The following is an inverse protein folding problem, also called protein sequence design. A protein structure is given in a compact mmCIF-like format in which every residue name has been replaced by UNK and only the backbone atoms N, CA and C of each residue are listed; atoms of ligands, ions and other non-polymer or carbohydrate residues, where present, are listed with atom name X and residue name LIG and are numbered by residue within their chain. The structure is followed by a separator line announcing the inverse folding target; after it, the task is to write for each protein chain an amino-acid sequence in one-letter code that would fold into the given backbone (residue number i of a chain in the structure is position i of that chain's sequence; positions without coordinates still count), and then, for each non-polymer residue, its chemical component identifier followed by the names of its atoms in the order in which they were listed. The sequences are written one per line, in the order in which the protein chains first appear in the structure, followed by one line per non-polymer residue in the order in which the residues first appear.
data_IF_953266202260
#
_entry.id   IF_953266202260
#
_cell.length_a   1.000
_cell.length_b   1.000
_cell.length_c   1.000
_cell.angle_alpha   90.00
_cell.angle_beta   90.00
_cell.angle_gamma   90.00
#
_symmetry.space_group_name_H-M   'P 1'
#
loop_
_entity.id
_entity.type
_entity.pdbx_description
1 polymer ?
#
# COMPACT_ATOMS: atom_id res chain seq x y z
N UNK A 1 26.81 31.64 11.45
CA UNK A 1 27.75 31.02 13.05
C UNK A 1 27.11 30.48 13.55
N UNK A 2 26.94 29.52 14.51
CA UNK A 2 26.29 29.09 15.98
C UNK A 2 26.54 30.12 16.77
N UNK A 3 25.61 30.80 17.39
CA UNK A 3 25.68 31.40 18.66
C UNK A 3 26.59 30.43 20.11
N UNK A 4 28.04 31.42 20.70
CA UNK A 4 28.70 30.48 21.41
C UNK A 4 27.71 29.56 22.50
N UNK A 5 27.49 28.64 23.13
CA UNK A 5 27.03 28.03 24.09
C UNK A 5 27.53 28.64 25.67
N UNK A 6 26.78 29.30 26.10
CA UNK A 6 27.39 30.12 27.38
C UNK A 6 26.62 29.23 28.46
N UNK A 7 27.38 29.34 29.95
CA UNK A 7 26.81 28.13 31.46
C UNK A 7 25.67 29.23 31.41
N UNK A 8 24.70 28.56 32.13
CA UNK A 8 23.38 29.24 32.64
C UNK A 8 22.68 28.39 33.45
N UNK A 9 21.63 28.58 33.89
CA UNK A 9 21.32 27.68 35.25
C UNK A 9 19.75 27.65 34.51
N UNK A 10 19.85 26.00 34.68
CA UNK A 10 18.13 25.50 34.35
C UNK A 10 16.90 26.55 35.23
N UNK A 11 16.14 26.67 34.83
CA UNK A 11 14.57 27.79 35.55
C UNK A 11 14.26 26.87 36.76
N UNK A 12 14.17 25.32 36.27
CA UNK A 12 13.52 24.06 37.32
C UNK A 12 14.30 23.95 38.43
N UNK A 13 15.50 23.34 37.91
CA UNK A 13 16.66 22.78 39.04
C UNK A 13 17.70 23.83 39.56
N UNK A 14 17.88 24.81 39.13
CA UNK A 14 19.09 26.11 39.16
C UNK A 14 20.25 25.01 39.15
N UNK A 15 20.49 24.07 38.65
CA UNK A 15 21.76 23.75 38.01
C UNK A 15 22.37 24.55 36.97
N UNK A 16 23.74 24.13 37.22
CA UNK A 16 24.36 24.71 36.07
C UNK A 16 24.15 24.43 34.62
N UNK A 17 24.02 24.57 33.21
CA UNK A 17 24.33 23.56 32.49
C UNK A 17 24.89 24.81 31.05
N UNK A 18 25.29 24.25 29.88
CA UNK A 18 25.81 25.32 28.55
C UNK A 18 24.59 24.98 27.62
N UNK A 19 24.17 26.25 27.32
CA UNK A 19 23.07 26.28 26.60
C UNK A 19 23.33 27.29 25.61
N UNK A 20 22.42 27.34 24.85
CA UNK A 20 22.31 28.49 23.46
C UNK A 20 21.11 30.00 24.43
N UNK A 21 21.22 31.22 23.94
CA UNK A 21 20.90 31.98 24.55
C UNK A 21 19.31 32.22 24.51
N UNK A 22 18.26 31.39 24.25
CA UNK A 22 17.03 31.04 24.16
C UNK A 22 17.15 29.64 25.44
N UNK A 23 17.62 29.07 25.47
CA UNK A 23 18.01 27.79 26.30
C UNK A 23 17.48 27.87 27.85
N UNK A 24 16.01 27.82 28.51
CA UNK A 24 15.59 28.14 29.62
C UNK A 24 15.50 26.92 30.85
N UNK A 25 15.68 25.90 30.14
CA UNK A 25 15.39 24.65 31.07
C UNK A 25 17.18 23.13 30.58
N UNK A 26 17.47 23.70 31.40
CA UNK A 26 18.83 22.36 31.14
C UNK A 26 18.34 20.92 30.73
N UNK A 27 19.26 20.06 30.30
CA UNK A 27 19.22 18.85 30.06
C UNK A 27 18.47 17.94 31.61
N UNK A 28 18.93 18.31 32.83
CA UNK A 28 18.23 18.17 34.13
C UNK A 28 16.75 17.70 33.82
N UNK A 29 15.87 19.12 33.35
CA UNK A 29 14.58 19.09 34.04
C UNK A 29 13.77 19.29 31.78
N UNK A 30 14.69 19.42 31.07
CA UNK A 30 13.97 19.46 29.55
C UNK A 30 12.87 18.69 29.56
N UNK A 31 13.43 17.23 29.67
CA UNK A 31 12.22 15.95 29.64
C UNK A 31 10.56 16.59 30.70
N UNK A 32 10.57 17.42 31.58
CA UNK A 32 9.42 18.02 32.02
C UNK A 32 8.38 18.80 31.13
N UNK A 33 9.16 19.31 30.53
CA UNK A 33 8.36 20.29 29.34
C UNK A 33 8.76 19.61 27.59
N UNK A 34 9.00 18.60 27.48
CA UNK A 34 8.60 17.69 26.23
C UNK A 34 7.47 17.24 26.18
N UNK A 35 6.65 17.78 24.82
CA UNK A 35 5.71 17.42 24.75
C UNK A 35 4.51 18.41 25.53
N UNK A 36 4.48 19.09 25.77
CA UNK A 36 3.86 20.66 26.57
C UNK A 36 3.55 21.36 25.05
N UNK A 37 3.75 20.89 24.48
CA UNK A 37 2.63 22.10 23.20
C UNK A 37 1.08 22.58 23.28
N UNK A 38 0.82 23.48 23.32
CA UNK A 38 -0.45 23.99 23.66
C UNK A 38 -1.27 23.65 22.36
N UNK A 39 -2.36 23.37 22.56
CA UNK A 39 -3.25 22.60 21.56
C UNK A 39 -3.28 23.16 20.87
N UNK A 40 -3.14 23.46 19.19
CA UNK A 40 -3.88 24.87 18.41
C UNK A 40 -4.93 24.85 17.98
N UNK A 41 -5.65 23.99 18.24
CA UNK A 41 -7.39 23.63 18.01
C UNK A 41 -7.75 23.37 19.50
N UNK A 42 -8.61 24.03 20.00
CA UNK A 42 -9.48 23.71 21.50
C UNK A 42 -10.74 23.80 20.72
N UNK A 43 -11.81 22.30 20.96
CA UNK A 43 -12.55 21.88 20.55
C UNK A 43 -13.76 22.54 21.92
N UNK A 44 -14.47 22.93 21.43
CA UNK A 44 -15.59 24.23 22.59
C UNK A 44 -17.00 23.10 22.41
N UNK A 45 -17.84 22.92 22.78
CA UNK A 45 -19.55 22.57 22.92
C UNK A 45 -19.90 23.06 21.91
N UNK A 46 -19.99 24.49 21.45
CA UNK A 46 -20.69 25.16 20.74
C UNK A 46 -19.89 25.15 19.58
N UNK A 47 -18.73 24.63 19.28
CA UNK A 47 -18.09 23.92 17.62
C UNK A 47 -18.34 23.29 17.77
N UNK A 48 -18.19 22.26 18.56
CA UNK A 48 -18.66 20.69 18.34
C UNK A 48 -20.25 20.33 17.77
N UNK A 49 -21.57 21.33 18.50
CA UNK A 49 -22.32 22.11 18.23
C UNK A 49 -22.77 22.23 16.32
N UNK A 50 -21.93 23.41 16.56
CA UNK A 50 -21.61 23.98 14.97
C UNK A 50 -21.15 22.97 13.78
N UNK A 51 -20.67 21.86 14.59
CA UNK A 51 -20.57 20.83 13.66
C UNK A 51 -21.64 20.07 13.68
N UNK A 52 -22.10 19.96 14.12
CA UNK A 52 -23.36 18.73 14.08
C UNK A 52 -24.21 19.66 12.83
N UNK A 53 -24.65 20.68 13.38
CA UNK A 53 -25.73 21.64 12.07
C UNK A 53 -25.77 21.40 11.18
N UNK A 54 -24.38 21.66 10.21
CA UNK A 54 -23.59 22.13 9.37
C UNK A 54 -23.03 20.81 8.55
N UNK A 55 -22.45 19.90 9.26
CA UNK A 55 -21.68 18.83 8.80
C UNK A 55 -22.64 18.17 8.17
N UNK A 56 -22.79 17.92 6.68
CA UNK A 56 -23.23 17.43 6.03
C UNK A 56 -22.41 15.95 5.11
N UNK A 57 -22.45 14.98 5.76
CA UNK A 57 -21.25 14.48 4.72
C UNK A 57 -21.43 13.72 3.42
N UNK A 58 -22.87 14.26 2.46
CA UNK A 58 -23.00 13.62 1.11
C UNK A 58 -22.58 15.29 0.69
N UNK A 59 -23.23 16.37 1.14
CA UNK A 59 -22.61 17.52 0.16
C UNK A 59 -21.00 17.55 0.23
N UNK A 60 -20.56 17.78 -0.66
CA UNK A 60 -19.24 17.76 -1.50
C UNK A 60 -18.62 19.26 -1.22
N UNK A 61 -17.79 19.59 0.32
CA UNK A 61 -17.10 20.91 0.09
C UNK A 61 -17.49 21.87 1.05
N UNK A 62 -18.73 20.97 1.80
CA UNK A 62 -19.46 21.30 3.20
C UNK A 62 -18.56 21.74 4.50
N UNK A 63 -17.45 20.71 4.39
CA UNK A 63 -16.31 21.22 5.28
C UNK A 63 -15.09 22.19 4.85
N UNK A 64 -15.06 22.12 3.39
CA UNK A 64 -14.50 23.46 3.12
C UNK A 64 -14.98 24.62 3.35
N UNK A 65 -16.66 25.02 2.93
CA UNK A 65 -16.83 25.89 3.15
C UNK A 65 -17.03 26.78 5.03
N UNK A 66 -16.90 25.30 5.58
CA UNK A 66 -17.26 25.41 7.28
C UNK A 66 -15.60 25.95 8.01
N UNK A 67 -14.92 25.35 7.30
CA UNK A 67 -13.33 25.52 7.58
C UNK A 67 -12.65 26.88 7.34
N UNK A 68 -13.51 27.77 6.53
CA UNK A 68 -13.35 28.97 5.83
C UNK A 68 -13.77 29.83 6.82
N UNK A 69 -14.80 29.73 7.46
CA UNK A 69 -15.75 30.38 8.38
C UNK A 69 -14.97 30.19 9.74
N UNK A 70 -14.39 28.79 10.15
CA UNK A 70 -13.86 28.87 11.74
C UNK A 70 -12.49 29.42 11.32
N UNK A 71 -12.04 29.67 10.41
CA UNK A 71 -10.10 29.62 10.01
C UNK A 71 -9.29 28.25 10.77
N UNK A 72 -10.02 27.21 10.25
CA UNK A 72 -9.81 26.29 11.24
C UNK A 72 -9.53 25.38 9.66
N UNK A 73 -8.14 24.62 9.76
CA UNK A 73 -8.46 23.79 8.47
C UNK A 73 -8.99 22.71 8.41
N UNK A 74 -9.55 22.51 7.17
CA UNK A 74 -10.50 21.56 6.88
C UNK A 74 -9.94 19.50 7.66
N UNK A 75 -9.23 19.44 7.67
CA UNK A 75 -8.43 17.96 8.28
C UNK A 75 -9.20 18.38 10.08
N UNK A 76 -8.85 18.84 10.14
CA UNK A 76 -9.34 19.09 12.26
C UNK A 76 -10.60 19.33 11.95
N UNK A 77 -11.14 19.56 11.65
CA UNK A 77 -13.08 19.81 11.32
C UNK A 77 -13.12 18.20 10.90
N UNK A 78 -12.36 17.51 9.61
CA UNK A 78 -13.43 16.03 9.35
C UNK A 78 -12.53 14.95 10.24
N UNK A 79 -11.97 15.26 11.32
CA UNK A 79 -11.48 14.68 12.42
C UNK A 79 -11.87 14.57 13.28
N UNK A 80 -12.69 15.66 13.98
CA UNK A 80 -13.72 16.17 14.63
C UNK A 80 -14.93 14.91 14.46
N UNK A 81 -15.36 15.53 13.23
CA UNK A 81 -16.40 14.93 12.86
C UNK A 81 -16.71 13.30 13.07
N UNK A 82 -15.49 12.89 12.57
CA UNK A 82 -15.37 11.70 12.62
C UNK A 82 -15.46 10.85 14.25
N UNK A 83 -14.78 11.31 15.15
CA UNK A 83 -14.80 11.72 16.85
C UNK A 83 -16.58 11.53 17.07
N UNK A 84 -17.06 12.57 16.44
CA UNK A 84 -18.43 12.42 16.67
C UNK A 84 -19.56 11.50 16.19
N UNK A 85 -18.71 10.52 14.96
CA UNK A 85 -19.78 9.80 14.24
C UNK A 85 -20.40 10.52 13.07
N UNK A 86 -20.01 11.84 13.28
CA UNK A 86 -20.93 12.43 11.84
C UNK A 86 -19.93 12.34 10.63
N UNK A 87 -18.78 11.56 10.38
CA UNK A 87 -18.69 10.79 8.99
C UNK A 87 -19.65 9.81 8.40
N UNK A 88 -20.19 9.77 7.35
CA UNK A 88 -21.18 9.07 6.31
C UNK A 88 -19.95 7.52 7.21
N UNK A 89 -20.32 6.75 7.77
CA UNK A 89 -19.70 5.34 7.68
C UNK A 89 -19.94 4.73 6.24
N UNK A 90 -19.37 4.67 5.60
CA UNK A 90 -20.12 4.16 3.75
C UNK A 90 -20.72 2.99 4.35
N UNK A 91 -21.59 2.45 3.96
CA UNK A 91 -22.54 1.63 4.25
C UNK A 91 -21.45 0.66 4.68
N UNK A 92 -21.22 -0.50 5.96
CA UNK A 92 -20.14 -1.04 5.86
C UNK A 92 -21.16 -2.47 5.81
N UNK A 93 -21.43 -3.14 4.11
CA UNK A 93 -22.15 -3.73 3.70
C UNK A 93 -21.84 -5.07 4.18
N UNK A 94 -22.14 -5.90 4.97
CA UNK A 94 -22.10 -7.17 5.69
C UNK A 94 -21.84 -8.37 3.94
N UNK A 95 -20.58 -8.68 4.05
CA UNK A 95 -20.49 -9.83 2.92
C UNK A 95 -21.08 -11.04 3.00
N UNK A 96 -21.89 -10.80 1.82
CA UNK A 96 -22.97 -12.39 1.57
C UNK A 96 -21.94 -13.22 1.20
N UNK A 97 -22.52 -14.93 1.28
CA UNK A 97 -22.27 -15.37 0.86
C UNK A 97 -21.59 -15.50 -0.48
N UNK A 98 -22.45 -15.06 -1.34
CA UNK A 98 -22.49 -14.93 -2.69
C UNK A 98 -21.22 -14.22 -3.21
N UNK A 99 -21.04 -13.16 -2.31
CA UNK A 99 -19.89 -12.42 -3.05
C UNK A 99 -18.53 -13.27 -2.01
N UNK A 100 -18.43 -14.09 -0.88
CA UNK A 100 -17.69 -14.72 -0.76
C UNK A 100 -17.17 -15.51 -1.53
N UNK A 101 -18.30 -16.60 -1.81
CA UNK A 101 -18.02 -17.64 -2.81
C UNK A 101 -16.95 -17.22 -4.09
N UNK A 102 -17.81 -15.98 -4.33
CA UNK A 102 -17.33 -15.02 -6.06
C UNK A 102 -16.00 -14.53 -5.22
N UNK A 103 -15.26 -14.72 -4.30
CA UNK A 103 -14.04 -14.39 -4.27
C UNK A 103 -13.09 -15.10 -4.01
N UNK A 104 -13.87 -16.55 -3.51
CA UNK A 104 -12.79 -17.87 -3.48
C UNK A 104 -12.58 -17.99 -4.82
N UNK A 105 -13.67 -18.00 -5.70
CA UNK A 105 -13.70 -18.69 -7.15
C UNK A 105 -12.37 -17.91 -7.49
N UNK A 106 -12.52 -16.34 -7.99
CA UNK A 106 -11.65 -15.24 -8.88
C UNK A 106 -10.47 -14.81 -8.04
N UNK A 107 -10.56 -15.09 -6.72
CA UNK A 107 -9.47 -15.03 -6.05
C UNK A 107 -7.78 -15.33 -6.45
N UNK A 108 -6.93 -14.70 -6.63
CA UNK A 108 -5.60 -15.05 -7.50
C UNK A 108 -5.74 -15.78 -8.87
N UNK A 109 -7.21 -15.57 -9.68
CA UNK A 109 -7.34 -15.71 -11.16
C UNK A 109 -7.29 -14.19 -12.00
N UNK A 110 -8.00 -13.43 -10.84
CA UNK A 110 -8.54 -12.04 -11.17
C UNK A 110 -7.95 -10.97 -10.36
N UNK A 111 -7.48 -9.31 -11.08
CA UNK A 111 -7.19 -8.52 -10.46
C UNK A 111 -8.19 -7.69 -9.54
N UNK A 112 -7.34 -7.57 -8.01
CA UNK A 112 -8.25 -7.14 -6.83
C UNK A 112 -9.18 -6.10 -7.29
N UNK A 113 -9.07 -4.92 -8.01
CA UNK A 113 -9.73 -3.83 -8.55
C UNK A 113 -10.74 -4.37 -9.71
N UNK A 114 -10.64 -5.57 -10.55
CA UNK A 114 -11.72 -6.04 -11.25
C UNK A 114 -12.56 -6.95 -10.59
N UNK A 115 -12.54 -7.41 -9.70
CA UNK A 115 -13.35 -7.95 -9.21
C UNK A 115 -14.19 -7.15 -7.74
N UNK A 116 -13.37 -5.70 -7.80
CA UNK A 116 -14.08 -4.86 -6.85
C UNK A 116 -15.15 -4.10 -7.80
N UNK A 117 -15.06 -3.98 -8.86
CA UNK A 117 -15.98 -3.41 -9.52
C UNK A 117 -16.90 -4.34 -10.05
N UNK A 118 -17.19 -5.72 -10.39
CA UNK A 118 -18.21 -7.22 -10.05
C UNK A 118 -18.85 -6.77 -8.92
N UNK A 119 -18.28 -6.99 -8.13
CA UNK A 119 -19.60 -6.72 -6.52
C UNK A 119 -19.51 -5.26 -6.41
N UNK A 120 -19.43 -4.28 -6.81
CA UNK A 120 -19.88 -3.01 -6.82
C UNK A 120 -19.13 -2.46 -5.42
N UNK A 121 -18.38 -3.11 -4.80
CA UNK A 121 -17.41 -2.53 -3.84
C UNK A 121 -16.28 -1.82 -3.95
N UNK A 122 -15.78 -1.30 -2.96
CA UNK A 122 -14.33 -0.67 -2.81
C UNK A 122 -13.18 -1.46 -3.01
N UNK A 123 -12.53 -1.38 -3.58
CA UNK A 123 -11.38 -2.09 -3.74
C UNK A 123 -10.18 -2.89 -2.03
N UNK A 124 -10.31 -1.82 -1.18
CA UNK A 124 -9.47 -1.98 -0.16
C UNK A 124 -10.96 -2.67 0.82
N UNK A 125 -12.12 -2.25 0.10
CA UNK A 125 -12.86 -3.38 1.29
C UNK A 125 -12.34 -4.71 0.62
N UNK A 126 -12.80 -5.33 -0.65
CA UNK A 126 -12.14 -6.44 -1.06
C UNK A 126 -10.77 -7.44 -0.78
N UNK A 127 -10.00 -6.00 -0.57
CA UNK A 127 -8.38 -6.55 -0.55
C UNK A 127 -8.38 -6.74 1.34
N UNK A 128 -9.21 -5.63 2.23
CA UNK A 128 -9.51 -6.07 3.79
C UNK A 128 -9.83 -7.50 3.71
N UNK A 129 -10.93 -7.93 3.10
CA UNK A 129 -11.51 -9.24 3.21
C UNK A 129 -10.76 -10.51 2.60
N UNK A 130 -10.01 -10.34 1.35
CA UNK A 130 -8.87 -11.40 1.09
C UNK A 130 -7.86 -11.58 2.29
N UNK A 131 -7.70 -10.29 2.94
CA UNK A 131 -6.77 -10.54 3.82
C UNK A 131 -7.64 -11.61 5.50
N UNK A 132 -8.28 -10.98 5.97
CA UNK A 132 -9.63 -11.54 6.64
C UNK A 132 -9.86 -12.95 6.31
N UNK A 133 -10.22 -13.70 5.42
CA UNK A 133 -10.22 -15.06 4.61
C UNK A 133 -8.90 -15.49 4.12
N UNK A 134 -7.50 -14.53 4.87
CA UNK A 134 -6.55 -15.39 4.56
C UNK A 134 -6.56 -16.20 3.24
N UNK A 135 -7.14 -15.84 1.96
CA UNK A 135 -6.77 -16.03 0.78
C UNK A 135 -5.70 -15.14 -0.05
N UNK A 136 -4.76 -16.05 -1.05
CA UNK A 136 -3.65 -15.06 -1.49
C UNK A 136 -4.23 -14.77 -2.60
N UNK A 137 -3.84 -13.04 -3.06
CA UNK A 137 -3.83 -12.68 -3.81
C UNK A 137 -3.37 -12.84 -5.38
N UNK A 138 -2.82 -13.70 -5.33
CA UNK A 138 -1.73 -13.44 -6.58
C UNK A 138 -2.82 -13.54 -7.68
N UNK A 139 -2.69 -13.19 -8.50
CA UNK A 139 -3.29 -13.17 -10.07
C UNK A 139 -2.56 -14.18 -11.05
N UNK A 140 -2.93 -15.66 -11.13
CA UNK A 140 -2.38 -16.09 -11.94
C UNK A 140 -2.66 -15.71 -13.52
N UNK A 141 -3.07 -15.10 -13.85
CA UNK A 141 -3.32 -14.51 -15.60
C UNK A 141 -1.81 -14.32 -15.98
N UNK A 142 -0.73 -13.76 -15.28
CA UNK A 142 0.32 -12.98 -15.80
C UNK A 142 0.68 -11.61 -15.06
N UNK A 143 2.03 -11.73 -15.23
CA UNK A 143 2.90 -10.93 -14.79
C UNK A 143 2.72 -9.65 -15.82
N UNK A 144 2.58 -8.37 -15.16
CA UNK A 144 3.00 -6.93 -15.54
C UNK A 144 4.76 -6.95 -15.37
N UNK A 145 5.23 -6.03 -16.41
CA UNK A 145 6.98 -5.84 -15.98
C UNK A 145 6.92 -5.00 -14.91
N UNK A 146 5.53 -4.39 -14.48
CA UNK A 146 5.92 -3.14 -13.24
C UNK A 146 5.61 -4.32 -11.89
N UNK A 147 4.85 -5.49 -12.14
CA UNK A 147 4.48 -6.06 -10.86
C UNK A 147 6.34 -7.42 -10.93
N UNK A 148 6.64 -7.55 -12.31
CA UNK A 148 7.85 -8.05 -11.77
C UNK A 148 9.37 -7.70 -11.56
N UNK A 149 9.18 -5.68 -11.73
CA UNK A 149 10.04 -4.54 -10.77
C UNK A 149 10.12 -5.44 -9.36
N UNK A 150 8.54 -5.36 -8.63
CA UNK A 150 8.15 -5.87 -7.29
C UNK A 150 9.35 -7.20 -7.19
N UNK A 151 8.66 -7.91 -8.06
CA UNK A 151 9.20 -9.77 -8.02
C UNK A 151 10.86 -9.75 -7.80
N UNK A 152 11.09 -9.16 -8.86
CA UNK A 152 12.90 -9.36 -9.01
C UNK A 152 13.74 -8.59 -8.02
N UNK A 153 13.63 -7.29 -7.60
CA UNK A 153 13.56 -6.06 -7.29
C UNK A 153 14.82 -5.71 -8.14
N UNK A 154 14.46 -5.78 -9.58
CA UNK A 154 15.44 -4.81 -10.59
C UNK A 154 14.53 -3.87 -11.43
N UNK A 155 15.21 -3.26 -12.03
CA UNK A 155 14.50 -2.28 -13.04
C UNK A 155 13.97 -2.81 -13.76
N UNK A 156 12.84 -2.21 -14.76
CA UNK A 156 12.08 -2.93 -15.91
C UNK A 156 12.93 -2.19 -16.80
N UNK A 157 14.04 -1.72 -17.01
CA UNK A 157 14.78 -1.63 -18.29
C UNK A 157 15.55 -2.78 -18.43
N UNK A 158 15.86 -3.62 -17.25
CA UNK A 158 16.62 -4.56 -17.49
C UNK A 158 15.87 -5.95 -17.42
N UNK A 159 14.17 -5.98 -16.90
CA UNK A 159 13.48 -6.87 -17.37
C UNK A 159 12.99 -6.85 -19.03
N UNK A 160 12.61 -5.43 -19.58
CA UNK A 160 12.56 -5.15 -20.65
C UNK A 160 13.90 -5.75 -21.74
N UNK A 161 15.07 -5.42 -21.35
CA UNK A 161 16.11 -6.22 -21.52
C UNK A 161 15.81 -7.90 -22.21
N UNK A 162 15.92 -8.55 -21.00
CA UNK A 162 15.73 -9.84 -20.83
C UNK A 162 14.44 -9.86 -22.22
N UNK A 163 13.27 -9.25 -22.24
CA UNK A 163 12.19 -9.62 -22.87
C UNK A 163 12.54 -9.40 -24.50
N UNK A 164 13.68 -8.43 -24.20
CA UNK A 164 14.13 -8.17 -25.95
C UNK A 164 14.99 -9.36 -26.86
N UNK A 165 15.46 -9.95 -25.37
CA UNK A 165 16.65 -11.18 -25.73
C UNK A 165 16.02 -12.54 -25.93
N UNK A 166 14.99 -12.36 -25.59
CA UNK A 166 13.92 -13.91 -25.82
C UNK A 166 14.08 -14.69 -25.03
N UNK A 167 14.64 -14.00 -23.30
CA UNK A 167 15.11 -15.20 -22.12
C UNK A 167 13.49 -15.15 -20.82
N UNK A 168 13.10 -13.96 -21.35
CA UNK A 168 11.75 -13.79 -19.96
C UNK A 168 10.90 -14.39 -20.89
N UNK A 169 10.28 -14.40 -22.18
CA UNK A 169 8.78 -14.82 -22.59
C UNK A 169 9.22 -15.50 -24.59
N UNK A 170 8.40 -16.67 -24.59
CA UNK A 170 8.71 -17.58 -25.75
C UNK A 170 8.04 -16.75 -26.41
N UNK A 171 8.86 -15.96 -27.69
CA UNK A 171 7.55 -15.30 -29.24
C UNK A 171 6.71 -16.07 -29.49
N UNK A 172 5.33 -15.44 -30.09
CA UNK A 172 4.12 -16.74 -30.29
C UNK A 172 4.26 -17.31 -31.40
N UNK A 173 4.59 -19.08 -31.67
CA UNK A 173 4.64 -19.58 -32.65
C UNK A 173 3.69 -18.45 -33.59
N UNK A 174 4.44 -18.14 -35.19
CA UNK A 174 3.78 -17.48 -36.40
C UNK A 174 5.26 -16.83 -37.22
N UNK A 175 4.82 -16.49 -38.24
CA UNK A 175 5.81 -16.03 -39.10
C UNK A 175 6.90 -14.87 -38.31
N UNK A 176 8.15 -14.71 -38.33
CA UNK A 176 8.80 -14.11 -37.94
C UNK A 176 8.24 -12.48 -38.36
N UNK A 177 8.01 -11.73 -37.35
CA UNK A 177 7.12 -9.91 -38.15
C UNK A 177 9.36 -9.47 -38.16
N UNK A 178 9.04 -8.89 -39.66
CA UNK A 178 10.29 -8.15 -40.60
C UNK A 178 10.28 -6.89 -39.64
N UNK A 179 9.44 -6.81 -39.07
CA UNK A 179 9.70 -5.04 -38.63
C UNK A 179 10.62 -5.05 -37.00
N UNK A 180 11.24 -3.79 -36.80
CA UNK A 180 11.98 -3.39 -36.00
C UNK A 180 11.13 -3.64 -34.76
N UNK A 181 9.69 -4.00 -34.75
CA UNK A 181 9.19 -4.33 -32.86
C UNK A 181 9.61 -5.70 -33.29
N UNK A 182 10.31 -5.93 -32.34
CA UNK A 182 10.41 -7.52 -31.75
C UNK A 182 9.91 -8.56 -31.44
N UNK A 183 9.66 -9.28 -30.70
CA UNK A 183 9.13 -11.01 -30.87
C UNK A 183 8.06 -10.70 -30.54
N UNK A 184 7.13 -11.30 -31.19
CA UNK A 184 5.04 -10.91 -30.64
C UNK A 184 5.09 -12.05 -29.02
N UNK A 185 5.06 -10.80 -28.40
CA UNK A 185 4.62 -11.48 -26.89
C UNK A 185 3.17 -11.56 -26.92
N UNK A 186 2.47 -12.15 -25.84
CA UNK A 186 1.09 -12.17 -25.45
C UNK A 186 1.06 -10.20 -24.80
N UNK A 187 0.04 -9.69 -25.55
CA UNK A 187 -0.21 -8.18 -25.40
C UNK A 187 -1.26 -8.57 -24.06
N UNK A 188 -1.73 -7.54 -22.64
CA UNK A 188 -2.53 -7.18 -22.21
C UNK A 188 -3.12 -6.20 -23.07
N UNK A 189 -4.59 -6.00 -23.11
CA UNK A 189 -5.10 -5.31 -23.93
C UNK A 189 -5.41 -3.88 -23.11
N UNK A 190 -4.03 -3.23 -23.26
CA UNK A 190 -4.04 -2.02 -22.17
C UNK A 190 -3.54 -0.48 -23.12
N UNK A 191 -4.63 0.89 -23.26
CA UNK A 191 -4.02 1.24 -23.64
C UNK A 191 -2.61 2.08 -23.88
N UNK A 192 -1.72 1.52 -22.75
CA UNK A 192 0.02 1.94 -22.32
C UNK A 192 0.09 0.60 -23.01
N UNK A 193 1.31 1.08 -23.81
CA UNK A 193 2.04 0.38 -24.88
C UNK A 193 2.82 -0.51 -23.78
N UNK A 194 3.61 0.14 -22.95
CA UNK A 194 4.88 -0.53 -21.69
C UNK A 194 3.88 -1.46 -20.84
N UNK A 195 2.87 -1.36 -20.45
CA UNK A 195 2.20 -2.07 -19.53
C UNK A 195 1.26 -3.51 -20.54
N UNK A 196 1.85 -3.55 -21.97
CA UNK A 196 1.14 -4.56 -22.47
C UNK A 196 1.92 -6.00 -22.58
N UNK A 197 2.93 -6.09 -21.69
CA UNK A 197 2.95 -7.73 -21.33
C UNK A 197 2.49 -8.36 -20.62
N UNK A 198 2.31 -9.54 -20.91
CA UNK A 198 1.54 -10.43 -20.00
C UNK A 198 2.89 -11.80 -20.13
N UNK A 199 3.09 -12.18 -18.53
CA UNK A 199 3.92 -12.99 -18.39
C UNK A 199 3.69 -13.82 -17.50
N UNK A 200 3.84 -15.64 -18.06
CA UNK A 200 3.21 -16.49 -17.15
C UNK A 200 3.91 -16.87 -16.44
N UNK A 201 3.14 -17.80 -14.88
CA UNK A 201 4.47 -18.12 -13.97
C UNK A 201 5.22 -19.21 -15.03
N UNK A 202 4.87 -20.27 -16.24
CA UNK A 202 5.71 -21.11 -16.54
C UNK A 202 6.35 -20.26 -16.90
N UNK A 203 6.49 -19.61 -17.70
CA UNK A 203 7.59 -18.40 -18.54
C UNK A 203 8.58 -18.17 -17.32
N UNK A 204 7.84 -17.87 -16.18
CA UNK A 204 8.99 -17.19 -15.23
C UNK A 204 9.72 -18.47 -14.89
N UNK A 205 9.61 -19.84 -14.38
CA UNK A 205 9.89 -20.48 -14.00
C UNK A 205 11.04 -21.71 -15.07
N UNK A 206 10.25 -21.07 -16.34
CA UNK A 206 11.76 -21.52 -17.17
C UNK A 206 12.75 -20.22 -17.43
N UNK A 207 12.70 -19.12 -17.54
CA UNK A 207 13.35 -17.93 -16.93
C UNK A 207 14.72 -18.55 -15.37
N UNK A 208 13.66 -19.07 -14.93
CA UNK A 208 14.80 -19.22 -13.69
C UNK A 208 15.32 -19.86 -13.57
N UNK A 209 15.06 -21.28 -14.26
CA UNK A 209 16.21 -22.31 -14.85
C UNK A 209 16.81 -22.07 -15.69
N UNK A 210 16.81 -21.61 -16.84
CA UNK A 210 17.10 -21.52 -17.53
C UNK A 210 18.50 -20.36 -17.48
N UNK A 211 17.75 -19.03 -16.84
CA UNK A 211 19.09 -18.56 -16.88
C UNK A 211 19.16 -17.71 -15.18
N UNK A 212 19.98 -18.92 -14.51
CA UNK A 212 19.46 -18.44 -12.45
C UNK A 212 20.52 -17.23 -12.00
N UNK A 213 21.76 -16.69 -13.09
CA UNK A 213 22.43 -15.96 -13.15
C UNK A 213 21.98 -13.96 -13.01
N UNK A 214 20.97 -14.53 -14.15
CA UNK A 214 20.15 -13.06 -14.87
C UNK A 214 19.77 -12.47 -14.09
N UNK A 215 19.31 -12.63 -12.63
CA UNK A 215 19.20 -12.25 -11.40
C UNK A 215 19.98 -12.36 -10.73
N UNK A 216 19.43 -11.76 -9.37
CA UNK A 216 20.43 -11.28 -8.28
C UNK A 216 19.04 -11.85 -7.03
N UNK A 217 19.49 -13.37 -6.10
CA UNK A 217 18.43 -13.79 -5.31
C UNK A 217 18.46 -12.88 -4.10
N UNK A 218 19.70 -11.83 -3.88
CA UNK A 218 19.47 -11.68 -2.70
C UNK A 218 18.09 -10.06 -2.62
N UNK A 219 17.76 -9.57 -3.89
CA UNK A 219 17.07 -8.86 -4.21
C UNK A 219 16.06 -9.54 -4.21
N UNK A 220 15.14 -10.19 -4.63
CA UNK A 220 14.38 -10.95 -5.17
C UNK A 220 13.58 -11.22 -4.03
N UNK A 221 12.24 -11.14 -4.07
CA UNK A 221 11.32 -10.99 -3.12
C UNK A 221 11.23 -12.21 -3.00
N UNK A 222 11.85 -13.23 -1.51
CA UNK A 222 11.96 -14.42 -1.29
C UNK A 222 10.89 -15.72 -0.99
N UNK A 223 9.55 -14.52 -0.85
CA UNK A 223 8.13 -15.41 -0.44
C UNK A 223 7.58 -15.82 -1.73
N UNK A 224 7.95 -14.43 -3.02
CA UNK A 224 7.10 -14.81 -4.21
C UNK A 224 8.13 -15.78 -4.76
N UNK A 225 9.61 -15.58 -4.59
CA UNK A 225 10.55 -16.91 -5.35
C UNK A 225 10.10 -18.42 -4.70
N UNK A 226 9.82 -18.72 -4.04
CA UNK A 226 10.07 -20.08 -3.19
C UNK A 226 8.65 -20.45 -3.36
N UNK A 227 7.47 -19.60 -3.36
CA UNK A 227 6.30 -20.16 -4.12
C UNK A 227 6.16 -20.34 -5.34
N UNK A 228 6.92 -19.44 -6.31
CA UNK A 228 7.02 -19.37 -7.53
C UNK A 228 7.82 -20.94 -7.99
N UNK A 229 8.70 -21.41 -7.52
CA UNK A 229 9.26 -22.76 -7.62
C UNK A 229 8.45 -23.80 -7.00
N UNK A 230 8.15 -23.54 -5.97
CA UNK A 230 7.21 -24.89 -5.31
C UNK A 230 5.73 -25.17 -5.78
N UNK A 231 5.08 -23.86 -7.22
CA UNK A 231 4.13 -24.14 -7.71
C UNK A 231 3.07 -23.81 -6.93
N UNK A 232 3.05 -22.95 -5.86
CA UNK A 232 2.21 -22.77 -4.84
C UNK A 232 2.24 -23.95 -3.82
N UNK A 233 2.76 -24.57 -3.02
CA UNK A 233 3.23 -25.30 -2.28
C UNK A 233 3.47 -25.18 -0.90
N UNK A 234 4.09 -23.82 -0.65
CA UNK A 234 4.50 -23.38 0.16
C UNK A 234 3.90 -22.58 1.31
N UNK A 235 2.63 -21.81 0.55
CA UNK A 235 1.49 -20.91 0.95
C UNK A 235 0.60 -22.06 1.61
N UNK A 236 0.39 -23.28 0.41
CA UNK A 236 -0.68 -24.64 0.92
C UNK A 236 0.14 -25.20 2.31
N UNK A 237 1.17 -25.02 2.02
CA UNK A 237 1.85 -26.10 3.31
C UNK A 237 1.61 -24.99 4.68
N UNK A 238 1.79 -23.61 4.39
CA UNK A 238 2.16 -22.94 6.07
C UNK A 238 0.52 -22.89 6.03
N UNK A 239 -0.38 -23.07 5.00
CA UNK A 239 -1.69 -22.67 5.44
C UNK A 239 -2.45 -23.40 5.92
N UNK A 240 -2.10 -24.78 5.96
CA UNK A 240 -2.57 -26.22 6.17
C UNK A 240 -1.92 -26.60 7.86
N UNK A 241 -0.37 -25.56 7.67
CA UNK A 241 0.33 -26.09 8.90
C UNK A 241 -0.54 -25.23 10.15
N UNK A 242 -1.17 -23.67 9.59
CA UNK A 242 -1.47 -22.80 10.18
C UNK A 242 -3.32 -23.90 10.82
N UNK A 243 -3.84 -24.31 10.14
CA UNK A 243 -4.75 -24.96 9.98
C UNK A 243 -5.22 -25.98 10.76
N UNK A 244 -3.85 -26.81 11.08
CA UNK A 244 -3.28 -28.02 11.85
C UNK A 244 -3.30 -27.76 13.63
N UNK A 245 -2.56 -25.74 13.72
CA UNK A 245 -2.45 -25.43 14.89
C UNK A 245 -3.81 -24.75 15.01
N UNK A 246 -4.54 -24.16 14.53
CA UNK A 246 -6.12 -24.02 15.31
C UNK A 246 -7.29 -24.98 15.58
N UNK A 247 -6.67 -25.92 15.25
CA UNK A 247 -7.95 -27.36 16.10
C UNK A 247 -7.39 -28.12 16.62
N UNK A 248 -6.07 -27.46 17.52
CA UNK A 248 -5.89 -28.32 18.76
C UNK A 248 -5.40 -27.42 20.16
#
# INVERSE_FOLDING_TARGET
AAAPKTQRSCGDCHRPFLGGPYARTGPCCRWKHRGRRAKKYVWTPERDQLLRDRYDARTRGAIAALAEGIGWPAWVLKKRAATLGLTHAQDRQDWTEAETAFLWDHAGHRLTHWIAKQLGRSETSVVLKLKRMKISRRFRDGYTLRELELCFGTDHHVIERWVREGKLLTPLPGPPSTTEDGPRLRRRGTERERDAWLVTDADLLRFVQDHPTAFRLDKVDQVWFMDLVLSGGLIRKALAAEQALDVS
#
